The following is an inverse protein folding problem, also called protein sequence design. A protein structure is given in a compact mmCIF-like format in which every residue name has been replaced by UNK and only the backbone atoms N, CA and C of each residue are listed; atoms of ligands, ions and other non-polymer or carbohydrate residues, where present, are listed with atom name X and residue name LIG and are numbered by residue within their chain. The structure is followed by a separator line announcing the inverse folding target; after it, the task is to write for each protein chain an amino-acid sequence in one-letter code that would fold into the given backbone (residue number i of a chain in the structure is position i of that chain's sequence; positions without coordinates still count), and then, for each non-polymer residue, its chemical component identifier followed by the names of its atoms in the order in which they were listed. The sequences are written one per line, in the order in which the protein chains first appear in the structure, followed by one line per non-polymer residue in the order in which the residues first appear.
data_IF_113581351004
#
_entry.id   IF_113581351004
#
_cell.length_a   1.000
_cell.length_b   1.000
_cell.length_c   1.000
_cell.angle_alpha   90.00
_cell.angle_beta   90.00
_cell.angle_gamma   90.00
#
_symmetry.space_group_name_H-M   'P 1'
#
loop_
_entity.id
_entity.type
_entity.pdbx_description
1 polymer ?
#
# COMPACT_ATOMS: atom_id res chain seq x y z
N UNK A 1 -21.88 -0.46 -10.53
CA UNK A 1 -20.63 -0.64 -9.98
C UNK A 1 -21.98 -0.52 -8.27
N UNK A 2 -21.31 -1.14 -7.17
CA UNK A 2 -21.96 -0.72 -6.29
C UNK A 2 -22.04 -0.01 -5.92
N UNK A 3 -22.81 0.55 -4.94
CA UNK A 3 -23.51 1.75 -3.96
C UNK A 3 -22.58 2.16 -3.47
N UNK A 4 -22.27 3.41 -2.39
CA UNK A 4 -21.33 3.83 -1.59
C UNK A 4 -21.66 2.96 -0.56
N UNK A 5 -23.06 2.88 -0.13
CA UNK A 5 -23.27 1.73 1.24
C UNK A 5 -23.28 0.47 1.26
N UNK A 6 -22.85 -0.54 -0.38
CA UNK A 6 -22.52 -1.91 -0.67
C UNK A 6 -20.99 -1.47 -0.58
N UNK A 7 -20.24 -0.41 -0.79
CA UNK A 7 -18.85 -0.46 -0.70
C UNK A 7 -18.45 -0.38 0.16
N UNK A 8 -18.78 0.48 1.45
CA UNK A 8 -18.39 0.70 2.76
C UNK A 8 -19.03 -0.84 3.00
N UNK A 9 -19.91 -1.13 3.36
CA UNK A 9 -20.17 -2.85 3.46
C UNK A 9 -19.15 -3.71 3.40
N UNK A 10 -18.47 -3.72 2.72
CA UNK A 10 -17.15 -4.25 2.11
C UNK A 10 -16.13 -3.94 3.16
N UNK A 11 -15.93 -2.45 2.67
CA UNK A 11 -14.33 -1.66 3.14
C UNK A 11 -14.67 -2.32 4.95
N UNK A 12 -15.57 -1.20 5.87
CA UNK A 12 -15.53 -1.66 7.29
C UNK A 12 -15.59 -3.48 7.94
N UNK A 13 -15.55 -4.53 6.98
CA UNK A 13 -15.78 -5.86 7.14
C UNK A 13 -14.32 -5.64 7.36
N UNK A 14 -14.09 -6.10 8.69
CA UNK A 14 -12.35 -6.69 9.39
C UNK A 14 -11.16 -5.06 9.43
N UNK A 15 -11.56 -4.46 9.16
CA UNK A 15 -11.14 -2.66 9.75
C UNK A 15 -11.31 -2.68 10.99
N UNK A 16 -10.25 -2.02 11.37
CA UNK A 16 -10.12 -2.14 12.87
C UNK A 16 -11.18 -0.71 13.03
N UNK A 17 -10.64 0.62 12.04
CA UNK A 17 -10.94 1.79 12.71
C UNK A 17 -11.00 2.26 11.27
N UNK A 18 -11.71 3.23 10.64
CA UNK A 18 -11.55 4.11 9.74
C UNK A 18 -12.06 5.74 9.66
N UNK A 19 -10.76 6.40 9.96
CA UNK A 19 -10.73 7.93 10.05
C UNK A 19 -11.35 8.49 9.39
N UNK A 20 -12.34 9.34 9.82
CA UNK A 20 -13.86 10.56 9.30
C UNK A 20 -14.49 9.21 8.13
N UNK A 21 -15.19 8.39 8.28
CA UNK A 21 -16.05 7.58 7.58
C UNK A 21 -16.99 8.46 6.28
N UNK A 22 -17.04 9.61 6.69
CA UNK A 22 -18.43 10.26 6.17
C UNK A 22 -17.27 10.91 4.72
N UNK A 23 -16.15 11.42 5.30
CA UNK A 23 -15.01 11.85 3.71
C UNK A 23 -14.98 10.42 3.07
N UNK A 24 -14.64 9.33 3.52
CA UNK A 24 -14.42 8.06 2.43
C UNK A 24 -15.96 7.46 1.75
N UNK A 25 -16.99 8.11 2.68
CA UNK A 25 -18.27 7.81 1.78
C UNK A 25 -18.37 9.30 0.89
N UNK A 26 -17.88 9.93 1.04
CA UNK A 26 -18.24 11.36 -0.09
C UNK A 26 -16.78 10.91 -1.53
N UNK A 27 -15.93 10.91 -0.82
CA UNK A 27 -14.70 9.89 -2.08
C UNK A 27 -15.04 9.03 -3.18
N UNK A 28 -15.95 8.20 -2.12
CA UNK A 28 -16.75 6.79 -2.63
C UNK A 28 -17.99 7.24 -3.92
N UNK A 29 -18.69 8.38 -3.61
CA UNK A 29 -19.74 8.91 -4.39
C UNK A 29 -19.17 9.68 -5.18
N UNK A 30 -17.56 10.24 -5.26
CA UNK A 30 -17.18 11.38 -6.11
C UNK A 30 -16.82 10.25 -7.05
N UNK A 31 -16.13 9.17 -6.87
CA UNK A 31 -15.53 8.15 -7.98
C UNK A 31 -16.76 7.57 -8.66
N UNK A 32 -17.72 7.32 -7.96
CA UNK A 32 -19.14 6.51 -9.02
C UNK A 32 -20.03 8.10 -9.96
N UNK A 33 -19.56 9.21 -9.53
CA UNK A 33 -19.85 10.14 -10.10
C UNK A 33 -19.43 10.34 -11.21
N UNK A 34 -18.01 10.70 -10.98
CA UNK A 34 -16.54 11.13 -11.87
C UNK A 34 -16.36 9.95 -12.83
N UNK A 35 -16.77 8.45 -12.48
CA UNK A 35 -15.95 7.67 -12.99
C UNK A 35 -14.70 7.46 -12.79
N UNK A 36 -14.26 7.92 -12.26
CA UNK A 36 -12.46 8.30 -11.49
C UNK A 36 -12.23 7.32 -10.53
N UNK A 37 -11.47 6.46 -10.74
CA UNK A 37 -11.04 5.34 -9.31
C UNK A 37 -10.54 6.31 -8.03
N UNK A 38 -10.84 6.03 -7.36
CA UNK A 38 -9.67 6.42 -6.21
C UNK A 38 -8.26 5.28 -5.89
N UNK A 39 -7.39 6.67 -5.39
CA UNK A 39 -6.00 5.48 -5.45
C UNK A 39 -5.43 5.27 -3.91
N UNK A 40 -5.78 3.98 -3.84
CA UNK A 40 -5.64 3.27 -2.53
C UNK A 40 -4.10 2.92 -2.01
N UNK A 41 -3.29 3.39 -1.47
CA UNK A 41 -2.00 3.47 -1.04
C UNK A 41 -1.68 2.81 0.08
N UNK A 42 -1.07 1.50 -0.43
CA UNK A 42 -0.32 0.98 1.63
C UNK A 42 1.10 0.71 0.90
N UNK A 43 2.30 0.87 2.20
CA UNK A 43 3.68 1.13 1.95
C UNK A 43 3.78 -0.08 2.95
N UNK A 44 4.89 -0.52 1.96
CA UNK A 44 5.52 -1.75 2.76
C UNK A 44 7.24 -1.45 2.66
N UNK A 45 7.48 -1.78 3.78
CA UNK A 45 9.42 -1.34 3.90
C UNK A 45 9.99 -2.47 3.80
N UNK A 46 10.89 -2.88 2.83
CA UNK A 46 11.60 -3.61 2.21
C UNK A 46 12.84 -4.15 2.99
N UNK A 47 12.53 -4.10 4.14
CA UNK A 47 13.79 -4.53 5.20
C UNK A 47 13.69 -6.13 5.47
N UNK A 48 12.55 -6.83 5.80
CA UNK A 48 12.61 -8.40 5.80
C UNK A 48 12.75 -9.00 3.69
N UNK A 49 13.20 -10.06 3.79
CA UNK A 49 13.29 -10.67 2.08
C UNK A 49 12.20 -10.67 1.77
N UNK A 50 10.88 -10.95 3.02
CA UNK A 50 9.85 -11.54 2.37
C UNK A 50 8.71 -11.20 3.12
N UNK A 51 7.55 -10.90 2.50
CA UNK A 51 6.34 -10.79 3.59
C UNK A 51 5.81 -12.23 3.84
N UNK A 52 5.32 -11.98 5.24
CA UNK A 52 4.77 -13.33 6.12
C UNK A 52 3.26 -12.60 5.77
N UNK A 53 2.89 -14.23 6.66
CA UNK A 53 1.42 -14.08 6.75
C UNK A 53 0.53 -13.00 7.45
N UNK A 54 0.98 -12.46 8.27
CA UNK A 54 0.66 -11.34 8.91
C UNK A 54 0.25 -10.30 7.69
N UNK A 55 0.56 -9.98 6.84
CA UNK A 55 0.23 -8.86 5.56
C UNK A 55 -1.22 -9.98 5.00
N UNK A 56 -1.54 -10.36 4.93
CA UNK A 56 -2.24 -11.03 3.96
C UNK A 56 -3.54 -10.21 4.59
N UNK A 57 -3.66 -10.29 5.46
CA UNK A 57 -5.14 -9.26 5.96
C UNK A 57 -5.74 -8.27 5.46
N UNK A 58 -4.65 -7.07 5.12
CA UNK A 58 -3.57 -6.43 4.44
C UNK A 58 -4.09 -6.26 2.97
N UNK A 59 -3.76 -7.32 2.28
CA UNK A 59 -3.34 -7.07 0.78
C UNK A 59 -5.01 -7.82 0.88
N UNK A 60 -5.53 -8.20 1.31
CA UNK A 60 -6.92 -8.89 1.02
C UNK A 60 -8.01 -7.72 1.23
N UNK A 61 -7.77 -6.24 1.70
CA UNK A 61 -8.08 -5.77 1.89
C UNK A 61 -8.11 -4.23 0.92
N UNK A 62 -7.03 -4.59 0.34
CA UNK A 62 -6.28 -4.28 -1.31
C UNK A 62 -7.23 -4.79 -2.58
N UNK A 63 -7.33 -6.28 -2.04
CA UNK A 63 -8.24 -6.49 -3.03
C UNK A 63 -9.31 -6.48 -3.44
N UNK A 64 -10.15 -6.02 -2.05
CA UNK A 64 -11.49 -5.75 -2.31
C UNK A 64 -11.27 -4.07 -3.13
N UNK A 65 -11.03 -3.36 -2.55
CA UNK A 65 -10.65 -2.19 -3.14
C UNK A 65 -10.47 -2.06 -5.11
N UNK A 66 -9.52 -3.20 -5.28
CA UNK A 66 -9.47 -3.58 -6.62
C UNK A 66 -10.84 -3.98 -7.29
N UNK A 67 -11.62 -5.00 -6.51
CA UNK A 67 -12.94 -5.51 -6.63
C UNK A 67 -13.78 -4.34 -7.12
N UNK A 68 -14.26 -3.34 -6.24
CA UNK A 68 -14.91 -2.20 -6.63
C UNK A 68 -14.50 -0.98 -7.51
N UNK A 69 -13.46 -1.77 -8.35
CA UNK A 69 -12.80 -0.63 -9.17
C UNK A 69 -12.22 0.50 -8.92
N UNK A 70 -11.02 0.42 -8.08
CA UNK A 70 -10.22 1.23 -7.43
C UNK A 70 -8.99 0.80 -7.40
N UNK A 71 -8.03 2.13 -8.08
CA UNK A 71 -6.70 1.66 -8.17
C UNK A 71 -5.51 1.74 -7.05
N UNK A 72 -5.12 0.40 -7.28
CA UNK A 72 -4.17 0.22 -5.72
C UNK A 72 -2.56 0.88 -6.18
N UNK A 73 -2.07 1.48 -5.44
CA UNK A 73 -0.62 1.83 -5.48
C UNK A 73 -0.05 1.24 -3.82
N UNK A 74 0.73 0.22 -4.33
CA UNK A 74 1.54 -0.66 -3.75
C UNK A 74 2.88 0.14 -4.05
N UNK A 75 3.43 0.74 -2.28
CA UNK A 75 4.41 1.65 -2.17
C UNK A 75 5.31 0.93 -1.77
N UNK A 76 6.43 0.81 -1.88
CA UNK A 76 7.65 0.59 -1.23
C UNK A 76 8.62 1.40 -0.89
N UNK A 77 8.86 1.32 0.41
CA UNK A 77 9.38 2.21 0.88
C UNK A 77 11.77 2.27 0.70
N UNK A 78 11.91 2.60 -0.15
CA UNK A 78 12.91 2.11 -0.70
C UNK A 78 13.99 3.05 -0.38
N UNK A 79 14.00 4.13 0.02
CA UNK A 79 14.69 5.47 0.44
C UNK A 79 14.72 5.51 2.19
N UNK A 80 13.47 5.18 2.41
CA UNK A 80 13.31 4.90 4.00
C UNK A 80 14.13 4.10 4.34
N UNK A 81 14.21 2.79 3.69
CA UNK A 81 14.44 1.33 3.91
C UNK A 81 16.17 1.95 4.13
N UNK A 82 16.70 2.57 3.21
CA UNK A 82 18.29 2.62 3.27
C UNK A 82 18.46 3.59 4.45
N UNK A 83 17.77 4.38 4.89
CA UNK A 83 18.50 5.76 5.87
C UNK A 83 18.05 4.85 7.58
N UNK A 84 17.21 3.87 7.51
CA UNK A 84 16.77 2.49 8.69
C UNK A 84 15.48 4.00 9.49
N UNK A 85 14.31 3.23 9.31
CA UNK A 85 13.35 3.98 10.91
C UNK A 85 13.85 4.00 12.00
N UNK A 86 13.84 4.70 12.82
CA UNK A 86 14.03 5.32 14.25
C UNK A 86 12.67 4.70 15.01
N UNK A 87 12.10 4.68 14.36
CA UNK A 87 10.53 4.46 15.06
C UNK A 87 10.31 3.21 15.80
N UNK A 88 10.70 2.82 16.96
CA UNK A 88 10.52 1.79 17.55
C UNK A 88 11.34 0.67 17.67
N UNK A 89 12.18 1.02 17.35
CA UNK A 89 13.68 -0.42 18.19
C UNK A 89 15.08 0.16 18.38
N UNK A 90 15.00 -0.38 19.62
CA UNK A 90 16.54 -0.26 20.23
C UNK A 90 17.25 -0.85 19.64
N UNK A 91 17.92 -1.39 18.56
CA UNK A 91 18.72 -2.36 17.61
C UNK A 91 19.29 -1.61 16.67
N UNK A 92 20.22 -0.50 16.42
CA UNK A 92 20.55 0.09 15.38
C UNK A 92 20.70 -0.98 14.06
N UNK A 93 19.31 -1.02 13.14
CA UNK A 93 19.28 -2.12 12.12
C UNK A 93 20.40 -2.10 11.01
N UNK A 94 21.03 -3.24 10.81
CA UNK A 94 22.37 -3.00 9.24
C UNK A 94 21.43 -2.50 8.34
N UNK A 95 22.05 -1.43 7.90
CA UNK A 95 21.86 -0.72 7.22
C UNK A 95 21.92 -1.51 5.62
N UNK A 96 20.67 -1.23 4.82
CA UNK A 96 20.43 -1.97 3.55
C UNK A 96 21.05 -1.65 2.41
N UNK A 97 22.15 -2.26 1.89
CA UNK A 97 22.13 -1.53 0.47
C UNK A 97 20.60 -1.44 -0.46
N UNK A 98 20.95 -0.63 -1.51
CA UNK A 98 19.90 -0.11 -2.84
C UNK A 98 19.74 -1.29 -2.92
N UNK A 99 20.72 -2.17 -3.42
CA UNK A 99 20.90 -3.53 -4.56
C UNK A 99 19.72 -4.58 -3.55
N UNK A 100 19.99 -4.56 -2.25
CA UNK A 100 19.03 -5.59 -1.57
C UNK A 100 17.69 -5.22 -1.12
N UNK A 101 17.46 -4.04 -1.15
CA UNK A 101 16.48 -3.09 -0.96
C UNK A 101 15.74 -3.71 -2.05
N UNK A 102 16.24 -3.36 -3.58
CA UNK A 102 15.56 -3.73 -4.51
C UNK A 102 15.01 -5.30 -5.04
N UNK A 103 16.17 -6.01 -4.50
CA UNK A 103 15.95 -7.27 -4.26
C UNK A 103 14.73 -7.75 -3.91
N UNK A 104 14.44 -7.65 -2.18
CA UNK A 104 13.74 -7.58 -1.61
C UNK A 104 12.35 -7.29 -2.21
N UNK A 105 12.35 -5.80 -2.96
CA UNK A 105 10.94 -5.00 -3.29
C UNK A 105 10.49 -6.63 -4.79
N UNK A 106 11.27 -6.55 -5.23
CA UNK A 106 11.22 -7.76 -5.93
C UNK A 106 10.25 -9.32 -5.56
N UNK A 107 10.63 -10.14 -4.50
CA UNK A 107 10.15 -10.74 -4.01
C UNK A 107 8.64 -10.39 -3.21
N UNK A 108 8.45 -9.46 -2.64
CA UNK A 108 7.42 -8.62 -2.69
C UNK A 108 6.30 -8.25 -3.44
N UNK A 109 6.92 -7.89 -4.95
CA UNK A 109 5.90 -7.97 -5.99
C UNK A 109 5.03 -9.16 -5.94
N UNK A 110 6.42 -10.49 -6.60
CA UNK A 110 6.13 -11.77 -6.88
C UNK A 110 5.14 -12.71 -5.65
N UNK A 111 5.49 -12.07 -4.30
CA UNK A 111 3.91 -12.16 -3.77
C UNK A 111 2.46 -11.84 -3.32
N UNK A 112 2.72 -10.29 -3.55
CA UNK A 112 1.69 -9.84 -3.81
C UNK A 112 0.65 -10.06 -4.87
N UNK A 113 1.24 -10.14 -5.93
CA UNK A 113 0.67 -10.69 -7.33
C UNK A 113 -0.03 -12.14 -7.48
N UNK A 114 0.48 -12.63 -6.26
CA UNK A 114 -0.64 -13.93 -6.08
C UNK A 114 -1.75 -13.68 -5.69
N UNK A 115 -2.45 -12.82 -5.35
CA UNK A 115 -3.45 -11.77 -4.76
C UNK A 115 -4.14 -10.90 -5.35
N UNK A 116 -2.92 -9.82 -5.76
CA UNK A 116 -3.64 -8.68 -6.10
C UNK A 116 -3.62 -9.09 -8.19
N UNK A 117 -4.43 -8.18 -8.40
CA UNK A 117 -4.36 -7.71 -10.49
C UNK A 117 -2.68 -7.06 -10.91
N UNK A 118 -2.33 -7.24 -11.19
CA UNK A 118 -0.86 -6.39 -11.40
C UNK A 118 -1.43 -5.35 -12.47
N UNK A 119 -2.38 -5.71 -13.67
CA UNK A 119 -3.07 -4.74 -14.40
C UNK A 119 -3.84 -3.53 -13.53
N UNK A 120 -4.15 -3.99 -12.12
CA UNK A 120 -5.20 -2.82 -11.42
C UNK A 120 -3.73 -2.22 -10.11
N UNK A 121 -2.97 -2.71 -10.13
CA UNK A 121 -1.63 -2.24 -9.50
C UNK A 121 -0.79 -1.45 -10.07
N UNK A 122 -0.03 -0.04 -9.14
CA UNK A 122 0.58 0.43 -9.82
C UNK A 122 1.67 0.16 -8.85
N UNK A 123 2.57 -0.73 -8.98
CA UNK A 123 3.85 -0.39 -8.00
C UNK A 123 5.10 0.80 -8.57
N UNK A 124 5.30 1.54 -6.68
CA UNK A 124 5.75 3.03 -6.56
C UNK A 124 6.89 3.21 -5.59
N UNK A 125 7.92 3.36 -5.56
CA UNK A 125 9.26 3.99 -4.97
C UNK A 125 9.07 5.32 -4.51
N UNK A 126 9.15 5.37 -3.41
CA UNK A 126 9.19 6.14 -2.49
C UNK A 126 10.42 7.29 -2.85
N UNK A 127 11.50 6.34 -3.39
CA UNK A 127 12.91 7.61 -4.01
C UNK A 127 12.67 7.96 -5.46
N UNK A 128 11.77 7.79 -6.18
CA UNK A 128 11.44 8.21 -6.63
C UNK A 128 10.71 10.27 -6.81
N UNK A 129 10.42 10.72 -5.54
CA UNK A 129 10.11 12.17 -5.03
C UNK A 129 11.44 12.49 -3.95
N UNK A 130 11.75 11.23 -2.67
CA UNK A 130 12.44 11.81 -1.92
C UNK A 130 14.19 11.75 -1.82
N UNK A 131 14.64 11.15 -3.24
CA UNK A 131 15.80 11.12 -3.29
C UNK A 131 15.73 12.95 -3.96
N UNK A 132 15.17 13.67 -4.43
CA UNK A 132 15.30 15.17 -5.27
C UNK A 132 15.30 16.04 -3.84
N UNK A 133 14.27 16.07 -2.94
CA UNK A 133 14.25 16.72 -1.65
C UNK A 133 15.25 16.26 -0.60
N UNK A 134 16.36 15.69 -0.39
CA UNK A 134 17.48 15.61 0.23
C UNK A 134 16.71 15.13 2.08
N UNK A 135 17.92 14.24 2.14
CA UNK A 135 17.79 13.69 3.40
C UNK A 135 18.34 15.04 4.56
N UNK A 136 17.58 16.06 4.97
CA UNK A 136 17.80 16.85 5.73
C UNK A 136 18.58 16.20 7.00
#
# INVERSE_FOLDING_TARGET
MKSVQEQMAVIRRGAVEILVEAELEEKIAGSLRTGTPLRIKAGFDPTAPDLHLGHTVLIQKLKQFQELGHEVCFLIGDFTGMIGDPTGKNETRKALTREDVLRNAETYKAQVFKILDPQKTRVVFNSEWLAKMGAA
#
